data_IF_177990898367
#
_entry.id   IF_177990898367
#
_cell.length_a   1.000
_cell.length_b   1.000
_cell.length_c   1.000
_cell.angle_alpha   90.00
_cell.angle_beta   90.00
_cell.angle_gamma   90.00
#
_symmetry.space_group_name_H-M   'P 1'
#
loop_
_entity.id
_entity.type
_entity.pdbx_description
1 polymer ?
#
# COMPACT_ATOMS: atom_id res chain seq x y z
N UNK A 1 16.28 12.90 10.35
CA UNK A 1 15.87 11.16 10.39
C UNK A 1 13.95 11.11 10.57
N UNK A 2 13.40 10.66 9.94
CA UNK A 2 11.84 10.72 10.75
C UNK A 2 11.69 10.26 12.24
N UNK A 3 11.83 10.54 13.11
CA UNK A 3 11.34 10.31 14.13
C UNK A 3 10.30 8.52 14.76
N UNK A 4 12.09 7.24 14.53
CA UNK A 4 11.86 6.51 14.68
C UNK A 4 10.13 5.62 14.26
N UNK A 5 9.66 5.90 13.11
CA UNK A 5 7.88 5.41 12.88
C UNK A 5 7.78 5.71 11.60
N UNK A 6 7.58 4.61 10.81
CA UNK A 6 6.76 4.76 8.90
C UNK A 6 5.65 5.53 9.56
N UNK A 7 5.97 6.45 8.07
CA UNK A 7 4.99 6.87 7.45
C UNK A 7 3.40 5.81 7.16
N UNK A 8 2.61 6.23 7.90
CA UNK A 8 1.03 5.58 7.57
C UNK A 8 0.48 5.71 6.25
N UNK A 9 0.37 4.70 5.66
CA UNK A 9 -0.25 5.59 4.14
C UNK A 9 -1.57 4.94 4.06
N UNK A 10 -2.72 5.35 3.63
CA UNK A 10 -3.64 5.04 3.16
C UNK A 10 -3.80 5.11 1.47
N UNK A 11 -4.78 3.98 0.77
CA UNK A 11 -3.74 4.07 -0.54
C UNK A 11 -5.34 3.95 -1.16
N UNK A 12 -5.88 5.04 -2.09
CA UNK A 12 -7.38 5.00 -2.84
C UNK A 12 -7.39 4.24 -3.79
N UNK A 13 -7.98 3.19 -4.44
CA UNK A 13 -8.05 2.53 -5.72
C UNK A 13 -7.09 0.89 -5.82
N UNK A 14 -7.27 0.24 -6.09
CA UNK A 14 -6.45 -0.69 -6.64
C UNK A 14 -6.63 -1.35 -7.70
N UNK A 15 -6.34 -0.23 -8.85
CA UNK A 15 -6.51 -0.66 -10.09
C UNK A 15 -4.57 -0.50 -10.36
N UNK A 16 -4.43 -0.42 -11.60
CA UNK A 16 -2.86 -0.47 -12.65
C UNK A 16 -1.79 0.85 -11.33
N UNK A 17 -2.27 1.67 -11.07
CA UNK A 17 -1.66 2.59 -10.86
C UNK A 17 -1.35 2.12 -9.19
N UNK A 18 -2.23 1.98 -8.24
CA UNK A 18 -2.60 1.14 -7.18
C UNK A 18 -1.68 0.03 -7.17
N UNK A 19 -1.58 -1.04 -7.85
CA UNK A 19 -1.60 -2.59 -8.09
C UNK A 19 -0.17 -3.01 -7.81
N UNK A 20 0.08 -1.82 -9.30
CA UNK A 20 2.11 -1.85 -9.67
C UNK A 20 2.49 -0.97 -9.22
N UNK A 21 2.22 0.26 -9.06
CA UNK A 21 3.41 1.18 -8.70
C UNK A 21 3.09 1.65 -7.44
N UNK A 22 2.20 1.97 -7.06
CA UNK A 22 2.36 2.54 -5.57
C UNK A 22 2.19 1.54 -4.55
N UNK A 23 1.60 0.57 -3.91
CA UNK A 23 1.67 -0.71 -3.32
C UNK A 23 2.90 -1.02 -3.30
N UNK A 24 3.76 -1.68 -4.59
CA UNK A 24 5.10 -1.92 -4.76
C UNK A 24 6.32 -0.77 -4.35
N UNK A 25 6.08 0.78 -4.53
CA UNK A 25 6.97 1.44 -4.27
C UNK A 25 6.96 1.75 -3.12
N UNK A 26 5.45 1.61 -1.94
CA UNK A 26 5.64 1.82 -0.53
C UNK A 26 5.99 0.67 0.14
N UNK A 27 5.71 -0.71 -0.31
CA UNK A 27 6.38 -1.52 0.29
C UNK A 27 8.01 -1.84 0.25
N UNK A 28 8.59 -1.24 -0.69
CA UNK A 28 9.83 -1.33 -0.81
C UNK A 28 10.81 -0.29 -0.39
N UNK A 29 10.23 0.62 0.51
CA UNK A 29 10.78 1.38 1.68
C UNK A 29 10.32 1.45 2.91
N UNK A 30 11.47 0.71 4.00
CA UNK A 30 10.85 0.77 5.26
C UNK A 30 10.05 2.93 6.26
N UNK A 31 10.49 3.49 5.25
CA UNK A 31 9.95 4.86 5.63
C UNK A 31 8.38 4.90 5.47
N UNK A 32 7.51 3.84 5.09
CA UNK A 32 6.12 3.66 5.02
C UNK A 32 5.84 2.29 5.50
N UNK A 33 4.60 2.54 5.84
CA UNK A 33 3.45 1.50 5.88
C UNK A 33 2.44 1.49 5.18
N UNK A 34 1.88 0.51 4.29
CA UNK A 34 0.63 1.01 3.97
C UNK A 34 -0.24 0.14 4.41
N UNK A 35 -0.99 1.09 5.94
CA UNK A 35 -2.11 1.02 7.05
C UNK A 35 -3.19 0.46 6.61
N UNK A 36 -3.65 0.88 5.01
CA UNK A 36 -4.88 0.83 4.41
C UNK A 36 -5.00 0.96 2.83
N UNK A 37 -6.30 0.00 2.69
CA UNK A 37 -6.24 0.04 1.02
C UNK A 37 -7.64 0.54 0.94
N UNK A 38 -8.12 1.30 0.32
CA UNK A 38 -9.98 1.43 -0.29
C UNK A 38 -10.21 0.92 -1.68
N UNK A 39 -10.84 -0.22 -2.04
CA UNK A 39 -11.17 -0.56 -3.43
C UNK A 39 -12.34 -1.30 -3.31
N UNK A 40 -12.90 -1.31 -3.92
CA UNK A 40 -14.36 -2.31 -4.33
C UNK A 40 -13.80 -3.36 -5.06
N UNK A 41 -12.36 -4.00 -5.21
CA UNK A 41 -12.05 -5.17 -5.45
C UNK A 41 -11.00 -5.65 -4.64
N UNK A 42 -11.94 -6.29 -3.61
CA UNK A 42 -11.52 -6.94 -2.48
C UNK A 42 -9.88 -8.06 -2.47
N UNK A 43 -11.22 -8.84 -3.18
CA UNK A 43 -10.73 -10.39 -3.68
C UNK A 43 -9.17 -10.35 -4.60
N UNK A 44 -9.44 -9.21 -5.29
CA UNK A 44 -7.70 -8.74 -6.15
C UNK A 44 -6.73 -8.64 -4.59
N UNK A 45 -6.69 -7.60 -4.22
CA UNK A 45 -6.32 -7.07 -2.83
C UNK A 45 -5.72 -8.64 -2.15
N UNK A 46 -6.55 -9.64 -1.64
CA UNK A 46 -6.49 -10.43 -1.16
C UNK A 46 -5.29 -11.31 -1.47
N UNK A 47 -5.80 -11.44 -3.22
CA UNK A 47 -4.65 -12.40 -3.53
C UNK A 47 -3.52 -12.14 -4.01
N UNK A 48 -3.03 -10.68 -3.59
CA UNK A 48 -1.67 -9.90 -4.04
C UNK A 48 -0.98 -10.30 -2.56
N UNK A 49 -2.06 -9.78 -1.45
CA UNK A 49 -1.26 -9.59 0.04
C UNK A 49 -2.33 -10.63 0.92
N UNK A 50 -2.08 -11.93 0.93
CA UNK A 50 -2.77 -12.78 1.81
C UNK A 50 -2.96 -13.11 3.03
#
# INVERSE_FOLDING_TARGET
MSDGHAIRVGLIGYGVAGRVFHAPFLAADPAFELAAVVTSQADRLAADHP
#
